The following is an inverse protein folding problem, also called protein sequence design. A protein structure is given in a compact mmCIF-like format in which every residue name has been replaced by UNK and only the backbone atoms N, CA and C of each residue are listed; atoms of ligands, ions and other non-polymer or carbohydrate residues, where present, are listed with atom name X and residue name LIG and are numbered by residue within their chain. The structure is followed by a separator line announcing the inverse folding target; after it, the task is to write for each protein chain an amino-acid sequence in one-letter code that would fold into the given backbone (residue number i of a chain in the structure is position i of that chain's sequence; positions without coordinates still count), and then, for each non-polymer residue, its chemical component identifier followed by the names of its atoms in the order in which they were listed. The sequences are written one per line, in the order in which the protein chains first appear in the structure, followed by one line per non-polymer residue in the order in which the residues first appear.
data_IF_552657069545
#
_entry.id   IF_552657069545
#
_cell.length_a   1.000
_cell.length_b   1.000
_cell.length_c   1.000
_cell.angle_alpha   90.00
_cell.angle_beta   90.00
_cell.angle_gamma   90.00
#
_symmetry.space_group_name_H-M   'P 1'
#
loop_
_entity.id
_entity.type
_entity.pdbx_description
1 polymer ?
#
# COMPACT_ATOMS: atom_id res chain seq x y z
N UNK A 1 -6.50 1.38 -4.92
CA UNK A 1 -6.88 0.81 -3.40
C UNK A 1 -5.41 0.38 -2.95
N UNK A 2 -5.33 -0.16 -1.50
CA UNK A 2 -3.59 -0.97 -1.06
C UNK A 2 -4.99 -2.78 -0.29
N UNK A 3 -3.89 -3.32 -0.72
CA UNK A 3 -3.88 -4.90 -0.40
C UNK A 3 -2.68 -5.42 0.07
N UNK A 4 -2.55 -6.22 1.23
CA UNK A 4 -1.42 -6.35 1.41
C UNK A 4 -1.81 -8.16 1.84
N UNK A 5 -0.87 -8.99 1.45
CA UNK A 5 -1.43 -10.21 1.32
C UNK A 5 0.70 -10.93 1.85
N UNK A 6 0.59 -12.10 1.78
CA UNK A 6 1.86 -12.94 2.08
C UNK A 6 1.97 -13.96 0.92
N UNK A 7 1.88 -14.21 -0.66
CA UNK A 7 1.83 -14.95 -1.17
C UNK A 7 2.84 -15.04 -1.63
N UNK A 8 3.75 -15.82 -1.86
CA UNK A 8 5.00 -16.22 -2.36
C UNK A 8 5.74 -16.28 -1.62
N UNK A 9 5.22 -16.47 -0.25
CA UNK A 9 6.32 -16.48 1.37
C UNK A 9 6.90 -15.64 1.71
N UNK A 10 6.73 -14.09 1.30
CA UNK A 10 7.02 -13.24 1.86
C UNK A 10 5.93 -11.55 1.67
N UNK A 11 5.63 -11.11 3.01
CA UNK A 11 4.31 -10.41 2.52
C UNK A 11 5.29 -9.23 2.19
N UNK A 12 4.07 -8.73 1.21
CA UNK A 12 4.35 -7.33 0.55
C UNK A 12 2.62 -6.31 0.35
N UNK A 13 3.40 -5.11 -0.17
CA UNK A 13 2.20 -4.08 -0.08
C UNK A 13 1.74 -3.80 -1.56
N UNK A 14 0.83 -4.00 -2.43
CA UNK A 14 0.37 -3.92 -3.34
C UNK A 14 -0.60 -2.86 -3.60
N UNK A 15 -0.25 -1.59 -4.01
CA UNK A 15 -1.10 -0.81 -4.67
C UNK A 15 -2.08 -0.74 -5.93
N UNK A 16 -2.64 -0.61 -6.04
CA UNK A 16 -3.75 -0.61 -7.05
C UNK A 16 -4.10 0.97 -7.61
N UNK A 17 -4.13 0.96 -9.12
CA UNK A 17 -4.34 2.36 -9.72
C UNK A 17 -6.22 1.94 -10.22
N UNK A 18 -6.65 2.78 -10.50
CA UNK A 18 -8.23 2.98 -10.85
C UNK A 18 -7.88 1.80 -12.80
N UNK A 19 -7.15 2.15 -13.30
CA UNK A 19 -7.03 0.93 -14.15
C UNK A 19 -6.45 -0.46 -14.12
N UNK A 20 -6.24 -0.74 -12.99
CA UNK A 20 -6.00 -1.96 -12.45
C UNK A 20 -4.36 -2.23 -12.16
N UNK A 21 -3.78 -1.43 -12.86
CA UNK A 21 -2.04 -1.19 -12.67
C UNK A 21 -1.74 -1.63 -10.90
N UNK A 22 -0.83 -2.92 -10.75
CA UNK A 22 -0.46 -2.58 -9.77
C UNK A 22 1.18 -2.83 -9.80
N UNK A 23 1.52 -2.11 -8.46
CA UNK A 23 2.87 -2.44 -7.70
C UNK A 23 2.88 -2.80 -6.57
N UNK A 24 3.91 -3.68 -6.56
CA UNK A 24 4.26 -4.60 -5.41
C UNK A 24 5.58 -4.27 -4.52
N UNK A 25 5.49 -3.77 -3.17
CA UNK A 25 6.53 -3.74 -2.81
C UNK A 25 6.66 -5.04 -1.30
N UNK A 26 8.06 -5.39 -1.25
CA UNK A 26 8.11 -6.10 -0.21
C UNK A 26 8.04 -5.27 1.00
N UNK A 27 7.53 -6.43 2.27
CA UNK A 27 7.81 -5.58 3.68
C UNK A 27 8.80 -6.62 4.09
N UNK A 28 9.94 -6.22 4.63
CA UNK A 28 11.46 -6.76 4.93
C UNK A 28 11.48 -6.48 6.74
N UNK A 29 10.04 -7.73 7.16
CA UNK A 29 10.10 -7.59 8.90
C UNK A 29 10.27 -9.45 8.99
N UNK A 30 10.63 -9.28 10.46
CA UNK A 30 10.98 -10.71 10.76
C UNK A 30 10.23 -12.06 10.41
N UNK A 31 8.79 -11.45 10.86
CA UNK A 31 7.54 -12.60 10.46
C UNK A 31 6.53 -12.54 9.91
N UNK A 32 5.04 -13.14 10.19
CA UNK A 32 3.58 -12.45 9.51
C UNK A 32 3.15 -11.51 10.75
N UNK A 33 3.49 -11.41 11.72
CA UNK A 33 2.51 -10.79 12.97
C UNK A 33 3.08 -9.45 12.66
N UNK A 34 4.53 -9.51 12.65
CA UNK A 34 4.97 -8.04 12.40
C UNK A 34 4.60 -7.47 10.99
N UNK A 35 4.48 -7.85 10.05
CA UNK A 35 3.77 -7.78 8.92
C UNK A 35 2.63 -7.52 8.66
N UNK A 36 1.90 -8.19 9.53
CA UNK A 36 0.29 -7.83 9.92
C UNK A 36 -0.11 -5.90 11.26
N UNK A 37 0.57 -5.93 11.90
CA UNK A 37 1.04 -5.02 12.55
C UNK A 37 1.19 -3.73 12.10
N UNK A 38 2.47 -3.88 10.64
CA UNK A 38 2.66 -2.75 10.04
C UNK A 38 1.90 -2.58 9.03
N UNK A 39 1.15 -3.63 8.57
CA UNK A 39 -0.21 -3.54 7.32
C UNK A 39 -1.37 -2.67 8.50
N UNK A 40 -1.36 -3.38 9.71
CA UNK A 40 -2.65 -2.21 10.00
C UNK A 40 -2.67 -0.79 10.74
N UNK A 41 -1.49 -0.78 10.84
CA UNK A 41 -0.67 0.66 10.96
C UNK A 41 -0.63 1.79 9.66
N UNK A 42 0.04 0.64 8.83
CA UNK A 42 -0.16 1.76 7.44
C UNK A 42 -1.38 2.58 7.40
N UNK A 43 -2.41 1.15 6.87
CA UNK A 43 -3.44 1.48 6.64
C UNK A 43 -4.14 2.39 7.21
N UNK A 44 -4.42 2.56 8.17
CA UNK A 44 -4.50 3.80 9.58
C UNK A 44 -4.29 5.24 9.28
N UNK A 45 -2.82 5.15 9.00
CA UNK A 45 -2.15 6.09 9.31
C UNK A 45 -2.20 6.92 7.30
N UNK A 46 -2.30 5.69 6.55
CA UNK A 46 -2.26 6.20 5.18
C UNK A 46 -3.50 5.68 4.30
N UNK A 47 -4.63 5.43 4.99
CA UNK A 47 -5.91 4.96 4.37
C UNK A 47 -6.11 6.75 3.19
N UNK A 48 -6.68 8.21 3.64
CA UNK A 48 -6.97 8.66 3.05
C UNK A 48 -6.04 9.00 1.77
N UNK A 49 -4.79 9.06 1.97
CA UNK A 49 -4.09 9.31 1.05
C UNK A 49 -4.30 8.09 -0.50
N UNK A 50 -4.30 6.53 0.27
CA UNK A 50 -4.25 5.63 -0.42
C UNK A 50 -5.87 5.56 -1.51
N UNK A 51 -6.49 5.99 -1.04
CA UNK A 51 -8.06 6.44 -1.36
C UNK A 51 -8.10 8.02 -2.25
N UNK A 52 -7.24 9.14 -2.21
CA UNK A 52 -6.93 10.26 -3.22
C UNK A 52 -6.11 9.74 -4.50
N UNK A 53 -5.14 8.79 -4.20
CA UNK A 53 -3.82 8.41 -5.46
C UNK A 53 -4.66 7.58 -6.14
N UNK A 54 -5.98 6.44 -5.32
CA UNK A 54 -6.88 5.55 -6.27
C UNK A 54 -7.62 6.10 -7.26
N UNK A 55 -8.42 7.74 -6.66
CA UNK A 55 -9.13 8.14 -7.66
C UNK A 55 -8.55 9.36 -8.55
N UNK A 56 -7.36 8.72 -8.56
CA UNK A 56 -6.58 9.80 -9.59
C UNK A 56 -6.33 10.99 -9.20
N UNK A 57 -6.03 11.36 -7.93
CA UNK A 57 -6.04 12.61 -7.22
C UNK A 57 -5.07 13.81 -7.55
N UNK A 58 -6.38 14.78 -8.47
CA UNK A 58 -5.99 15.89 -9.01
C UNK A 58 -5.67 16.65 -7.73
N UNK A 59 -4.53 17.30 -7.77
CA UNK A 59 -3.46 18.09 -6.48
C UNK A 59 -2.18 16.82 -6.46
N UNK A 60 -1.38 16.35 -6.92
CA UNK A 60 -0.05 16.46 -6.69
C UNK A 60 0.56 17.42 -7.81
N UNK A 61 0.56 19.03 -7.54
CA UNK A 61 1.20 19.90 -7.85
C UNK A 61 2.83 19.59 -7.30
N UNK A 62 3.69 18.78 -8.31
CA UNK A 62 4.88 18.88 -8.16
C UNK A 62 5.26 20.18 -7.41
N UNK A 63 5.93 20.14 -6.42
CA UNK A 63 6.83 21.20 -5.49
C UNK A 63 8.23 20.99 -6.26
N UNK A 64 8.53 21.70 -7.26
CA UNK A 64 10.19 22.07 -7.79
C UNK A 64 11.11 22.09 -6.54
#
# INVERSE_FOLDING_TARGET
MVRYDTEHGFAHRDLLDKEGNKQKTPIFVKDYNEALTFAEYDIKSNWKLYKQTFLGGTEYEGKK
#
